data_IF_553382226469
#
_entry.id   IF_553382226469
#
_cell.length_a   1.000
_cell.length_b   1.000
_cell.length_c   1.000
_cell.angle_alpha   90.00
_cell.angle_beta   90.00
_cell.angle_gamma   90.00
#
_symmetry.space_group_name_H-M   'P 1'
#
loop_
_entity.id
_entity.type
_entity.pdbx_description
1 polymer ?
#
# COMPACT_ATOMS: atom_id res chain seq x y z
N UNK A 1 41.65 -4.34 28.00
CA UNK A 1 40.67 -5.31 28.78
C UNK A 1 40.86 -6.74 28.45
N UNK A 2 40.60 -7.25 29.46
CA UNK A 2 41.11 -9.21 29.25
C UNK A 2 40.07 -9.29 30.50
N UNK A 3 39.26 -10.87 29.88
CA UNK A 3 38.64 -11.44 31.13
C UNK A 3 37.42 -10.87 31.69
N UNK A 4 38.12 -10.54 33.20
CA UNK A 4 37.18 -9.66 34.72
C UNK A 4 36.53 -9.18 33.86
N UNK A 5 37.33 -7.80 33.45
CA UNK A 5 37.34 -6.72 32.82
C UNK A 5 36.19 -6.43 31.69
N UNK A 6 36.23 -7.68 30.72
CA UNK A 6 35.41 -7.53 29.57
C UNK A 6 34.11 -7.68 30.01
N UNK A 7 33.81 -9.11 31.01
CA UNK A 7 32.39 -9.69 31.02
C UNK A 7 31.75 -8.65 32.18
N UNK A 8 32.61 -7.91 33.34
CA UNK A 8 32.03 -6.87 33.85
C UNK A 8 31.22 -5.76 32.85
N UNK A 9 31.92 -5.35 31.32
CA UNK A 9 32.13 -4.06 30.51
C UNK A 9 30.25 -4.86 30.08
N UNK A 10 30.47 -5.88 29.87
CA UNK A 10 29.39 -6.69 28.99
C UNK A 10 27.89 -6.50 29.67
N UNK A 11 27.72 -7.74 30.86
CA UNK A 11 26.94 -6.62 31.94
C UNK A 11 26.34 -5.49 32.45
N UNK A 12 27.57 -4.45 31.88
CA UNK A 12 26.77 -3.34 32.41
C UNK A 12 25.09 -3.13 31.25
N UNK A 13 25.73 -3.21 30.17
CA UNK A 13 24.69 -3.22 28.84
C UNK A 13 23.58 -4.09 29.11
N UNK A 14 23.73 -5.62 29.69
CA UNK A 14 22.83 -5.97 29.93
C UNK A 14 21.67 -5.94 31.13
N UNK A 15 21.30 -4.66 31.79
CA UNK A 15 20.77 -4.57 32.65
C UNK A 15 19.24 -4.32 32.02
N UNK A 16 18.42 -4.58 33.11
CA UNK A 16 16.72 -4.08 32.73
C UNK A 16 16.67 -3.50 33.02
N UNK A 17 16.05 -3.09 32.12
CA UNK A 17 15.70 -1.40 31.89
C UNK A 17 14.17 -1.20 30.64
N UNK A 18 13.34 -0.81 31.86
CA UNK A 18 11.80 -0.91 31.20
C UNK A 18 11.03 -2.57 30.91
N UNK A 19 10.26 -2.68 30.16
CA UNK A 19 9.99 -3.77 29.14
C UNK A 19 10.61 -3.84 27.94
N UNK A 20 10.84 -2.87 27.19
CA UNK A 20 11.21 -2.59 25.81
C UNK A 20 11.93 -2.99 25.33
N UNK A 21 13.32 -3.37 26.59
CA UNK A 21 14.66 -3.74 26.46
C UNK A 21 15.01 -5.59 26.34
N UNK A 22 14.97 -6.03 25.53
CA UNK A 22 15.15 -7.57 25.49
C UNK A 22 16.71 -7.72 25.21
N UNK A 23 17.49 -7.13 25.23
CA UNK A 23 18.99 -7.62 25.12
C UNK A 23 20.13 -6.21 24.84
N UNK A 24 21.42 -6.24 25.48
CA UNK A 24 22.06 -5.41 25.16
C UNK A 24 23.20 -5.92 24.00
N UNK A 25 23.24 -4.87 22.72
CA UNK A 25 24.46 -4.84 21.53
C UNK A 25 25.45 -4.40 22.23
N UNK A 26 27.01 -5.22 21.88
CA UNK A 26 27.97 -4.96 21.99
C UNK A 26 28.78 -5.23 21.06
N UNK A 27 29.32 -4.07 20.42
CA UNK A 27 30.47 -3.55 19.21
C UNK A 27 32.11 -3.97 19.60
N UNK A 28 32.79 -4.99 18.69
CA UNK A 28 33.69 -4.97 19.23
C UNK A 28 34.30 -4.78 18.11
N UNK A 29 35.02 -3.81 17.93
CA UNK A 29 36.04 -2.96 17.25
C UNK A 29 37.84 -3.82 16.82
N UNK A 30 38.02 -4.42 18.11
CA UNK A 30 39.45 -4.81 18.29
C UNK A 30 39.13 -6.05 17.94
N UNK A 31 38.45 -6.68 17.81
CA UNK A 31 38.48 -8.32 17.76
C UNK A 31 38.67 -8.97 18.88
N UNK A 32 38.61 -8.78 20.03
CA UNK A 32 38.36 -8.64 21.28
C UNK A 32 38.34 -10.38 22.00
N UNK A 33 36.77 -10.13 20.76
CA UNK A 33 36.08 -11.68 21.08
C UNK A 33 36.19 -12.37 20.23
N UNK A 34 37.07 -12.63 19.64
CA UNK A 34 37.99 -13.87 18.88
C UNK A 34 38.84 -14.69 19.48
N UNK A 35 39.63 -14.08 20.86
CA UNK A 35 40.18 -14.95 21.58
C UNK A 35 39.17 -15.15 22.87
N UNK A 36 37.78 -14.59 22.90
CA UNK A 36 36.88 -15.18 23.84
C UNK A 36 35.32 -15.93 22.55
N UNK A 37 35.78 -16.29 21.12
CA UNK A 37 34.75 -17.38 20.96
C UNK A 37 35.25 -18.36 21.24
N UNK A 38 36.83 -18.34 21.23
CA UNK A 38 37.48 -20.18 21.93
C UNK A 38 36.78 -20.21 23.45
N UNK A 39 36.00 -19.40 24.18
CA UNK A 39 36.40 -19.25 25.48
C UNK A 39 34.62 -19.02 25.79
N UNK A 40 34.05 -19.38 24.89
CA UNK A 40 32.82 -19.39 23.84
C UNK A 40 32.17 -20.31 23.38
N UNK A 41 32.78 -21.22 23.28
CA UNK A 41 32.75 -22.36 23.10
C UNK A 41 33.06 -23.41 24.45
N UNK A 42 34.09 -23.05 25.13
CA UNK A 42 34.50 -23.46 26.44
C UNK A 42 33.79 -22.61 27.27
N UNK A 43 32.65 -22.28 27.62
CA UNK A 43 31.81 -21.43 29.06
C UNK A 43 32.81 -21.80 30.19
N UNK A 44 33.72 -22.44 29.93
CA UNK A 44 33.63 -22.63 31.65
C UNK A 44 35.99 -22.59 31.66
N UNK A 45 36.01 -21.38 30.85
CA UNK A 45 37.23 -20.98 30.53
C UNK A 45 37.63 -19.78 31.07
N UNK A 46 38.79 -18.91 31.55
CA UNK A 46 38.83 -17.63 31.66
C UNK A 46 37.65 -16.61 32.39
N UNK A 47 37.42 -15.51 32.01
CA UNK A 47 36.15 -14.77 32.52
C UNK A 47 34.99 -15.33 32.78
N UNK A 48 35.11 -17.27 32.85
CA UNK A 48 33.64 -17.71 32.76
C UNK A 48 34.09 -18.81 33.62
N UNK A 49 35.29 -19.21 34.49
CA UNK A 49 35.06 -20.05 34.95
C UNK A 49 34.64 -20.99 36.08
N UNK A 50 33.81 -19.53 37.03
CA UNK A 50 33.10 -19.81 38.00
C UNK A 50 31.76 -20.37 37.61
N UNK A 51 31.56 -20.02 36.45
CA UNK A 51 29.71 -20.51 35.98
C UNK A 51 29.81 -21.65 35.15
N UNK A 52 28.34 -22.11 35.37
CA UNK A 52 27.85 -23.59 34.73
C UNK A 52 27.73 -23.42 33.28
N UNK A 53 27.87 -24.40 32.35
CA UNK A 53 27.56 -24.21 30.87
C UNK A 53 26.69 -23.90 30.42
N UNK A 54 25.50 -24.41 31.29
CA UNK A 54 24.16 -24.40 31.22
C UNK A 54 23.40 -23.14 31.06
N UNK A 55 24.08 -22.31 32.11
CA UNK A 55 23.93 -20.96 32.52
C UNK A 55 24.33 -19.75 31.57
N UNK A 56 25.68 -20.12 30.74
CA UNK A 56 25.96 -18.91 29.98
C UNK A 56 25.22 -19.34 28.26
N UNK A 57 25.64 -21.09 27.99
CA UNK A 57 25.19 -21.45 26.75
C UNK A 57 23.83 -20.36 26.42
N UNK A 58 24.01 -19.66 24.89
CA UNK A 58 22.98 -18.97 24.35
C UNK A 58 22.52 -17.30 25.27
N UNK A 59 23.26 -17.19 25.65
CA UNK A 59 23.64 -15.68 26.57
C UNK A 59 23.85 -14.67 25.56
N UNK A 60 25.19 -15.33 24.62
CA UNK A 60 25.69 -14.38 23.78
C UNK A 60 25.45 -15.16 22.43
N UNK A 61 25.29 -14.62 21.32
CA UNK A 61 24.79 -14.55 20.34
C UNK A 61 25.60 -13.44 19.60
N UNK A 62 26.00 -14.28 18.09
CA UNK A 62 26.30 -13.71 16.88
C UNK A 62 25.21 -13.11 16.06
N UNK A 63 25.05 -11.57 15.85
CA UNK A 63 24.11 -11.11 15.23
C UNK A 63 24.17 -11.23 14.50
N UNK A 64 25.10 -11.93 13.08
CA UNK A 64 25.60 -11.84 12.04
C UNK A 64 25.22 -13.64 11.39
N UNK A 65 25.38 -14.89 12.90
CA UNK A 65 24.67 -16.04 12.99
C UNK A 65 23.57 -15.79 12.75
N UNK A 66 22.32 -14.86 13.76
CA UNK A 66 21.05 -14.68 13.53
C UNK A 66 20.61 -14.18 12.29
N UNK A 67 21.33 -13.26 12.46
CA UNK A 67 20.64 -12.64 10.54
C UNK A 67 20.81 -13.80 9.52
N UNK A 68 21.99 -14.60 9.53
CA UNK A 68 22.21 -15.59 8.54
C UNK A 68 20.85 -16.38 8.88
N UNK A 69 20.46 -16.95 9.79
CA UNK A 69 19.63 -18.05 10.07
C UNK A 69 18.36 -17.40 9.71
N UNK A 70 17.98 -16.44 10.02
CA UNK A 70 16.37 -15.52 9.68
C UNK A 70 16.79 -15.39 7.88
N UNK A 71 17.73 -15.11 7.18
CA UNK A 71 17.93 -15.05 6.31
C UNK A 71 18.09 -16.02 5.53
N UNK A 72 18.25 -17.27 5.72
CA UNK A 72 17.89 -18.49 5.27
C UNK A 72 16.44 -19.17 5.34
N UNK A 73 15.69 -18.80 6.77
CA UNK A 73 14.30 -18.94 6.72
C UNK A 73 13.54 -18.12 5.76
N UNK A 74 13.73 -16.85 5.92
CA UNK A 74 12.64 -15.92 5.37
C UNK A 74 12.83 -16.51 3.60
N UNK A 75 13.79 -16.94 3.30
CA UNK A 75 14.08 -17.25 1.66
C UNK A 75 13.41 -18.68 1.43
N UNK A 76 13.61 -19.53 2.27
CA UNK A 76 12.89 -20.93 2.11
C UNK A 76 11.80 -20.72 2.36
N UNK A 77 10.99 -19.58 3.16
CA UNK A 77 9.74 -19.49 3.73
C UNK A 77 8.98 -18.95 1.95
N UNK A 78 9.53 -17.93 1.51
CA UNK A 78 9.56 -17.29 0.29
C UNK A 78 9.38 -17.95 -1.23
N UNK A 79 10.55 -18.85 -0.96
CA UNK A 79 10.53 -20.08 -2.45
C UNK A 79 8.78 -21.12 -1.81
N UNK A 80 8.98 -21.40 -0.89
CA UNK A 80 7.56 -22.23 -0.88
C UNK A 80 6.21 -21.36 -0.74
N UNK A 81 6.11 -20.05 -0.49
CA UNK A 81 5.34 -19.10 -1.19
C UNK A 81 4.88 -18.89 -2.35
N UNK A 82 6.36 -18.85 -3.28
CA UNK A 82 5.88 -18.92 -4.69
C UNK A 82 5.62 -19.94 -5.43
N UNK A 83 6.12 -21.05 -5.17
CA UNK A 83 5.56 -22.37 -5.51
C UNK A 83 4.21 -22.79 -5.60
N UNK A 84 3.18 -21.70 -4.47
CA UNK A 84 1.79 -21.95 -4.46
C UNK A 84 1.68 -21.20 -6.15
N UNK A 85 2.88 -20.02 -6.13
CA UNK A 85 1.91 -19.27 -7.57
C UNK A 85 2.19 -20.52 -9.04
N UNK A 86 1.17 -20.35 -9.89
CA UNK A 86 0.48 -21.19 -11.13
C UNK A 86 1.54 -21.20 -12.21
N UNK A 87 2.36 -21.89 -13.05
CA UNK A 87 3.23 -22.26 -13.69
C UNK A 87 2.73 -21.10 -14.82
N UNK A 88 2.92 -20.16 -15.66
CA UNK A 88 4.38 -20.16 -15.50
C UNK A 88 5.22 -18.97 -14.60
N UNK A 89 4.77 -18.75 -13.58
CA UNK A 89 5.10 -17.50 -12.89
C UNK A 89 5.39 -16.52 -13.30
N UNK A 90 4.48 -15.81 -14.75
CA UNK A 90 4.58 -14.65 -15.17
C UNK A 90 4.15 -13.45 -13.95
N UNK A 91 4.31 -12.12 -14.30
CA UNK A 91 3.82 -10.94 -12.91
C UNK A 91 2.46 -11.13 -12.84
N UNK A 92 2.12 -11.10 -13.73
CA UNK A 92 0.15 -11.85 -14.10
C UNK A 92 0.06 -12.57 -13.12
N UNK A 93 0.89 -13.83 -13.00
CA UNK A 93 0.24 -14.91 -12.25
C UNK A 93 0.18 -14.46 -10.64
N UNK A 94 1.65 -13.72 -10.21
CA UNK A 94 1.50 -12.71 -8.79
C UNK A 94 0.25 -12.15 -8.36
N UNK A 95 0.00 -11.48 -9.67
CA UNK A 95 -1.43 -10.44 -9.23
C UNK A 95 -2.44 -11.61 -9.24
N UNK A 96 -2.82 -12.53 -9.87
CA UNK A 96 -3.99 -12.84 -9.37
C UNK A 96 -3.81 -14.08 -8.43
N UNK A 97 -2.51 -14.76 -8.20
CA UNK A 97 -2.45 -15.51 -6.76
C UNK A 97 -2.58 -14.74 -5.47
N UNK A 98 -2.35 -13.67 -5.28
CA UNK A 98 -1.97 -12.46 -4.14
C UNK A 98 -3.41 -11.35 -4.37
N UNK A 99 -4.21 -10.93 -5.30
CA UNK A 99 -4.87 -9.94 -5.82
C UNK A 99 -6.51 -10.28 -5.68
N UNK A 100 -6.66 -11.96 -6.72
CA UNK A 100 -7.29 -11.84 -7.53
C UNK A 100 -8.68 -12.32 -6.62
N UNK A 101 -8.71 -11.95 -5.38
CA UNK A 101 -9.95 -13.19 -4.31
C UNK A 101 -10.12 -11.72 -3.51
N UNK A 102 -9.72 -10.46 -3.82
CA UNK A 102 -10.07 -9.51 -2.80
C UNK A 102 -9.66 -9.14 -1.47
N UNK A 103 -10.75 -8.83 -0.64
CA UNK A 103 -10.58 -8.32 1.03
C UNK A 103 -10.60 -9.46 1.96
N UNK A 104 -10.22 -11.25 1.43
CA UNK A 104 -10.85 -11.85 2.03
C UNK A 104 -9.35 -12.18 2.95
N UNK A 105 -9.78 -12.83 3.64
CA UNK A 105 -8.45 -12.91 5.53
C UNK A 105 -7.44 -13.68 4.76
N UNK A 106 -7.76 -14.61 3.99
CA UNK A 106 -6.59 -15.58 3.36
C UNK A 106 -5.91 -14.89 2.32
N UNK A 107 -6.50 -13.64 1.39
CA UNK A 107 -5.69 -12.86 0.88
C UNK A 107 -5.13 -12.03 1.23
N UNK A 108 -5.66 -11.53 1.86
CA UNK A 108 -5.01 -10.69 3.18
C UNK A 108 -3.56 -11.38 3.63
N UNK A 109 -3.92 -12.08 4.24
CA UNK A 109 -3.06 -12.68 5.10
C UNK A 109 -1.85 -13.37 4.34
N UNK A 110 -2.13 -13.69 3.00
CA UNK A 110 -1.21 -14.02 2.05
C UNK A 110 0.15 -12.99 1.51
N UNK A 111 -1.07 -11.63 1.41
CA UNK A 111 0.19 -10.60 1.05
C UNK A 111 0.96 -9.74 2.28
N UNK A 112 0.61 -10.03 3.41
CA UNK A 112 0.82 -9.93 5.00
C UNK A 112 2.20 -10.59 4.90
N UNK A 113 2.05 -11.82 4.37
CA UNK A 113 3.65 -12.70 4.59
C UNK A 113 4.09 -12.87 3.65
N UNK A 114 3.69 -12.23 2.56
CA UNK A 114 5.04 -11.56 1.02
C UNK A 114 5.62 -10.64 1.89
N UNK A 115 4.94 -9.66 2.55
CA UNK A 115 5.70 -8.21 3.01
C UNK A 115 6.18 -8.72 3.98
N UNK A 116 6.40 -9.11 4.98
CA UNK A 116 7.16 -9.68 6.07
C UNK A 116 8.05 -10.18 5.80
N UNK A 117 8.05 -11.21 4.78
CA UNK A 117 9.41 -12.34 4.47
C UNK A 117 9.92 -11.86 3.54
N UNK A 118 9.68 -10.60 3.02
CA UNK A 118 10.97 -9.88 1.89
C UNK A 118 11.37 -8.92 2.56
N UNK A 119 10.76 -8.19 3.76
CA UNK A 119 11.48 -7.31 4.87
C UNK A 119 12.27 -8.10 5.76
N UNK A 120 12.04 -9.63 6.46
CA UNK A 120 12.90 -10.04 6.82
C UNK A 120 14.22 -10.82 6.13
N UNK A 121 14.19 -10.86 5.21
CA UNK A 121 15.64 -11.46 4.10
C UNK A 121 15.53 -10.27 3.66
N UNK A 122 15.55 -9.05 3.18
CA UNK A 122 16.14 -7.73 3.00
C UNK A 122 17.21 -7.59 4.19
N UNK A 123 16.19 -7.14 5.44
CA UNK A 123 17.31 -6.75 6.68
C UNK A 123 18.43 -7.75 6.83
N UNK A 124 18.00 -9.22 7.13
CA UNK A 124 19.04 -10.04 7.53
C UNK A 124 19.54 -10.06 6.49
N UNK A 125 20.23 -10.17 4.99
CA UNK A 125 21.28 -9.93 4.47
C UNK A 125 21.98 -8.64 4.39
N UNK A 126 21.17 -7.86 4.50
CA UNK A 126 21.77 -6.23 4.87
C UNK A 126 23.04 -6.61 6.69
N UNK A 127 22.15 -7.08 7.17
CA UNK A 127 23.16 -7.59 8.35
C UNK A 127 24.38 -7.99 8.65
N UNK A 128 23.79 -9.49 7.32
CA UNK A 128 25.06 -10.19 7.34
C UNK A 128 26.16 -10.25 6.17
N UNK A 129 25.76 -9.71 4.98
CA UNK A 129 26.25 -9.89 3.58
C UNK A 129 27.73 -10.08 3.70
N UNK A 130 28.19 -8.81 4.76
CA UNK A 130 29.86 -8.46 4.56
C UNK A 130 30.30 -9.09 5.44
N UNK A 131 29.86 -11.09 5.72
CA UNK A 131 30.63 -11.87 6.38
C UNK A 131 30.26 -13.21 5.81
N UNK A 132 29.24 -12.77 4.37
CA UNK A 132 28.81 -13.87 4.29
C UNK A 132 30.44 -15.17 3.50
N UNK A 133 30.88 -13.95 2.71
CA UNK A 133 31.86 -14.67 1.57
C UNK A 133 33.60 -15.05 3.19
N UNK A 134 33.64 -13.97 3.96
CA UNK A 134 34.53 -14.52 5.25
C UNK A 134 34.36 -15.40 5.84
N UNK A 135 33.07 -15.67 6.72
CA UNK A 135 32.92 -16.73 7.72
C UNK A 135 31.55 -17.70 7.12
N UNK A 136 31.10 -17.48 6.15
CA UNK A 136 29.38 -18.88 5.96
C UNK A 136 30.18 -19.48 4.85
N UNK A 137 31.47 -19.20 3.80
CA UNK A 137 32.22 -19.86 2.91
C UNK A 137 31.03 -19.83 1.76
N UNK A 138 30.61 -18.24 1.36
CA UNK A 138 29.74 -17.73 0.13
C UNK A 138 31.36 -17.35 -0.72
N UNK A 139 30.88 -17.72 -1.93
CA UNK A 139 31.59 -16.57 -3.12
C UNK A 139 31.18 -15.58 -3.25
N UNK A 140 31.83 -14.69 -4.22
CA UNK A 140 31.24 -13.34 -4.51
C UNK A 140 30.19 -13.59 -5.62
N UNK A 141 29.88 -14.24 -6.23
CA UNK A 141 29.05 -14.96 -7.37
C UNK A 141 27.94 -15.63 -6.94
N UNK A 142 28.17 -16.28 -5.47
CA UNK A 142 26.92 -16.55 -4.59
C UNK A 142 26.16 -15.72 -4.21
N UNK A 143 27.10 -14.53 -3.43
CA UNK A 143 25.96 -13.26 -2.69
C UNK A 143 25.53 -12.04 -3.79
N UNK A 144 26.41 -12.13 -5.01
CA UNK A 144 25.86 -11.45 -6.36
C UNK A 144 24.52 -12.26 -6.73
N UNK A 145 24.01 -13.44 -6.41
CA UNK A 145 23.04 -14.16 -6.93
C UNK A 145 21.77 -13.86 -5.83
N UNK A 146 22.60 -13.81 -4.47
CA UNK A 146 21.18 -13.91 -3.41
C UNK A 146 20.72 -11.92 -3.52
N UNK A 147 21.45 -10.98 -4.07
CA UNK A 147 21.13 -9.89 -4.52
C UNK A 147 20.45 -9.33 -5.03
N UNK A 148 20.47 -10.20 -6.23
CA UNK A 148 19.61 -10.36 -8.01
C UNK A 148 18.26 -10.92 -6.81
N UNK A 149 17.97 -12.06 -6.30
CA UNK A 149 17.12 -12.57 -5.83
C UNK A 149 16.62 -12.09 -4.71
N UNK A 150 16.66 -11.52 -3.53
CA UNK A 150 16.22 -10.58 -3.00
C UNK A 150 15.82 -9.06 -3.56
N UNK A 151 16.19 -8.82 -4.54
CA UNK A 151 15.70 -7.40 -5.91
C UNK A 151 14.38 -8.23 -6.42
N UNK A 152 14.34 -9.64 -6.81
CA UNK A 152 13.15 -10.02 -7.72
C UNK A 152 12.28 -10.14 -6.47
N UNK A 153 12.53 -10.45 -5.34
CA UNK A 153 11.38 -10.27 -4.22
C UNK A 153 10.72 -9.05 -3.94
N UNK A 154 11.68 -8.28 -3.92
CA UNK A 154 11.28 -6.71 -3.54
C UNK A 154 10.27 -6.38 -4.88
N UNK A 155 10.94 -6.52 -6.10
CA UNK A 155 10.16 -6.47 -7.79
C UNK A 155 8.27 -6.85 -6.99
N UNK A 156 8.33 -8.15 -6.48
CA UNK A 156 7.38 -9.08 -7.31
C UNK A 156 6.30 -8.48 -5.59
N UNK A 157 6.88 -7.62 -4.43
CA UNK A 157 6.13 -7.29 -3.50
C UNK A 157 5.62 -6.19 -3.87
N UNK A 158 6.40 -5.03 -3.84
CA UNK A 158 5.95 -3.45 -4.81
C UNK A 158 5.20 -3.55 -6.05
N UNK A 159 5.07 -4.93 -6.26
CA UNK A 159 3.92 -4.94 -7.86
C UNK A 159 2.57 -5.58 -7.08
N UNK A 160 2.80 -6.77 -6.20
CA UNK A 160 1.54 -7.11 -5.59
C UNK A 160 0.52 -5.73 -4.30
N UNK A 161 2.04 -5.07 -3.90
CA UNK A 161 1.37 -3.82 -3.59
C UNK A 161 0.79 -2.60 -3.79
N UNK A 162 0.90 -2.60 -5.60
CA UNK A 162 0.15 -1.55 -5.80
C UNK A 162 -0.88 -1.85 -6.82
N UNK A 163 -1.18 -3.38 -6.78
CA UNK A 163 -1.91 -4.19 -7.70
C UNK A 163 -3.25 -4.48 -6.69
N UNK A 164 -2.89 -4.57 -5.51
CA UNK A 164 -3.91 -5.01 -4.27
C UNK A 164 -4.60 -3.18 -3.91
N UNK A 165 -3.66 -2.41 -3.99
CA UNK A 165 -4.27 -1.09 -3.51
C UNK A 165 -3.81 -1.14 -1.82
N UNK A 166 -3.33 -1.88 -1.28
CA UNK A 166 -2.60 -2.06 0.15
C UNK A 166 -1.91 -0.36 0.47
N UNK A 167 -2.56 0.63 0.76
CA UNK A 167 -2.13 1.70 1.09
C UNK A 167 -1.21 1.51 2.86
N UNK A 168 -0.77 0.19 2.71
CA UNK A 168 0.01 0.36 4.16
C UNK A 168 0.96 1.34 4.18
N UNK A 169 0.70 2.25 5.36
CA UNK A 169 1.52 3.47 5.32
C UNK A 169 2.87 3.31 6.16
N UNK A 170 3.46 2.66 5.62
CA UNK A 170 5.00 2.15 5.41
C UNK A 170 5.95 3.48 5.88
N UNK A 171 5.63 4.97 5.78
CA UNK A 171 6.33 5.59 5.93
C UNK A 171 7.48 5.39 7.06
N UNK A 172 7.26 4.98 7.95
CA UNK A 172 8.09 4.83 9.33
C UNK A 172 9.41 4.15 8.71
N UNK A 173 9.19 3.06 7.75
CA UNK A 173 9.65 2.01 7.31
C UNK A 173 10.57 1.53 6.14
N UNK A 174 9.97 2.80 5.29
CA UNK A 174 9.96 2.89 3.87
C UNK A 174 11.95 3.58 3.83
N UNK A 175 12.21 4.85 4.58
CA UNK A 175 13.60 5.17 4.47
C UNK A 175 14.52 4.03 5.38
N UNK A 176 14.65 3.64 5.96
CA UNK A 176 15.28 2.46 6.49
C UNK A 176 15.47 1.21 5.25
N UNK A 177 14.61 0.85 4.63
CA UNK A 177 14.05 -0.24 3.53
C UNK A 177 14.78 0.26 2.34
N UNK A 178 14.79 1.20 2.27
CA UNK A 178 14.99 2.19 0.85
C UNK A 178 17.05 2.12 1.04
N UNK A 179 17.36 2.86 2.35
CA UNK A 179 18.48 2.53 2.69
C UNK A 179 19.61 1.00 2.42
N UNK A 180 18.87 0.24 2.79
CA UNK A 180 18.97 -1.19 2.48
C UNK A 180 18.84 -1.82 1.49
N UNK A 181 17.80 -1.28 0.13
CA UNK A 181 17.76 -1.58 -1.24
C UNK A 181 18.72 -1.25 -1.64
N UNK A 182 19.38 0.23 -1.65
CA UNK A 182 19.90 1.03 -1.88
C UNK A 182 21.44 0.86 -1.64
N UNK A 183 21.82 0.37 -0.67
CA UNK A 183 23.35 0.20 -0.07
C UNK A 183 23.96 -1.24 -0.20
N UNK A 184 22.65 -2.20 0.09
CA UNK A 184 23.23 -3.62 0.02
C UNK A 184 23.07 -4.67 -1.06
N UNK A 185 21.62 -4.51 -1.30
CA UNK A 185 21.33 -5.16 -2.52
C UNK A 185 21.27 -4.42 -3.97
N UNK A 186 21.34 -3.48 -4.58
CA UNK A 186 21.72 -2.71 -5.87
C UNK A 186 22.65 -3.68 -6.50
N UNK A 187 22.15 -4.65 -7.35
CA UNK A 187 22.97 -4.72 -8.56
C UNK A 187 22.08 -3.73 -10.09
N UNK A 188 22.82 -3.15 -10.88
CA UNK A 188 22.46 -2.55 -11.85
C UNK A 188 21.08 -2.53 -12.47
N UNK A 189 20.27 -1.09 -12.16
CA UNK A 189 18.97 -1.07 -13.10
C UNK A 189 17.75 -0.93 -13.23
N UNK A 190 17.79 -1.03 -11.19
CA UNK A 190 16.65 -0.53 -10.68
C UNK A 190 15.87 0.73 -10.69
N UNK A 191 15.99 1.70 -11.22
CA UNK A 191 15.26 3.19 -11.19
C UNK A 191 13.98 3.12 -10.15
N UNK A 192 14.03 4.07 -8.95
CA UNK A 192 13.38 4.08 -8.44
C UNK A 192 12.52 4.28 -8.29
N UNK A 193 11.02 3.37 -7.48
CA UNK A 193 9.72 3.82 -7.59
C UNK A 193 9.20 5.01 -6.41
N UNK A 194 10.23 5.68 -6.99
CA UNK A 194 10.67 7.30 -6.17
C UNK A 194 9.15 8.13 -6.03
N UNK A 195 8.36 8.11 -6.91
CA UNK A 195 7.10 8.94 -6.90
C UNK A 195 5.95 8.99 -6.51
N UNK A 196 5.58 7.36 -5.87
CA UNK A 196 4.76 7.06 -5.17
C UNK A 196 4.29 7.25 -3.75
N UNK A 197 5.53 7.93 -3.24
CA UNK A 197 5.24 7.82 -1.56
C UNK A 197 4.65 8.99 -1.40
N UNK A 198 4.13 10.30 -2.40
CA UNK A 198 3.00 10.74 -2.19
C UNK A 198 2.08 11.13 -3.09
N UNK A 199 1.51 10.35 -3.68
CA UNK A 199 0.34 10.08 -5.04
C UNK A 199 -0.38 9.37 -5.33
N UNK A 200 -1.49 8.74 -5.48
CA UNK A 200 -2.19 7.67 -5.52
C UNK A 200 -1.44 7.14 -7.18
N UNK A 201 -1.48 6.05 -7.37
CA UNK A 201 -1.31 5.44 -9.01
C UNK A 201 -2.25 6.52 -9.98
N UNK A 202 -3.86 6.60 -9.59
CA UNK A 202 -4.40 7.20 -10.58
C UNK A 202 -3.75 8.82 -10.90
N UNK A 203 -3.18 9.21 -9.61
CA UNK A 203 -3.04 10.58 -9.79
C UNK A 203 -1.25 11.02 -10.68
N UNK A 204 -0.80 9.53 -10.58
CA UNK A 204 0.49 9.68 -10.90
C UNK A 204 0.15 9.48 -12.40
N UNK A 205 -0.65 8.58 -13.23
CA UNK A 205 -0.95 9.00 -14.60
C UNK A 205 -1.43 10.52 -14.88
N UNK A 206 -2.06 11.04 -14.03
CA UNK A 206 -2.22 12.55 -14.55
C UNK A 206 -0.75 13.60 -14.56
N UNK A 207 -0.11 13.42 -13.45
CA UNK A 207 1.03 13.94 -13.32
C UNK A 207 2.56 14.10 -14.50
N UNK A 208 2.07 13.05 -15.34
CA UNK A 208 3.17 12.80 -16.56
C UNK A 208 2.95 13.66 -17.92
N UNK A 209 3.33 14.76 -17.75
CA UNK A 209 3.59 15.84 -18.84
C UNK A 209 4.00 14.88 -20.21
N UNK A 210 4.34 14.14 -20.26
CA UNK A 210 4.88 13.32 -21.70
C UNK A 210 3.39 13.04 -22.65
N UNK A 211 4.37 13.57 -24.00
CA UNK A 211 3.86 13.06 -25.28
C UNK A 211 3.56 11.46 -25.43
N UNK A 212 3.97 10.59 -24.91
CA UNK A 212 3.89 9.11 -24.87
C UNK A 212 3.66 8.58 -23.72
N UNK A 213 2.10 7.55 -23.68
CA UNK A 213 1.69 7.02 -23.14
C UNK A 213 2.20 6.22 -21.96
N UNK A 214 3.06 5.60 -22.74
CA UNK A 214 3.96 4.68 -21.92
C UNK A 214 4.82 4.95 -21.24
N UNK A 215 5.33 6.32 -20.76
CA UNK A 215 6.33 6.71 -20.30
C UNK A 215 5.64 6.93 -18.38
N UNK A 216 4.43 6.77 -18.86
CA UNK A 216 3.52 6.93 -17.40
C UNK A 216 3.63 6.13 -16.73
N UNK A 217 3.98 4.93 -17.44
CA UNK A 217 3.79 3.40 -16.54
C UNK A 217 4.98 3.16 -16.23
N UNK A 218 6.46 3.73 -17.22
CA UNK A 218 7.73 2.72 -16.75
C UNK A 218 8.30 2.23 -15.83
N UNK A 219 8.12 3.10 -14.58
CA UNK A 219 8.33 3.17 -13.41
C UNK A 219 7.16 2.13 -12.34
N UNK A 220 6.40 2.09 -13.01
CA UNK A 220 5.16 0.59 -12.83
C UNK A 220 6.04 -0.95 -12.78
N UNK A 221 6.27 -2.11 -11.46
CA UNK A 221 7.00 -2.74 -12.11
C UNK A 221 6.04 -3.70 -12.66
N UNK A 222 6.55 -5.12 -13.59
CA UNK A 222 6.45 -5.83 -13.90
C UNK A 222 5.90 -5.63 -15.56
N UNK A 223 5.85 -6.62 -16.08
CA UNK A 223 5.41 -6.57 -17.94
C UNK A 223 4.15 -5.78 -18.25
N UNK A 224 3.60 -5.30 -19.47
CA UNK A 224 2.76 -4.80 -19.62
C UNK A 224 1.41 -5.38 -19.04
N UNK A 225 1.67 -6.50 -19.31
CA UNK A 225 -0.40 -6.77 -18.49
C UNK A 225 -0.24 -6.93 -16.78
N UNK A 226 0.63 -6.93 -16.30
CA UNK A 226 0.58 -7.19 -14.90
C UNK A 226 0.21 -5.50 -14.39
N UNK A 227 1.39 -4.76 -15.46
CA UNK A 227 0.67 -2.89 -15.71
C UNK A 227 -0.09 -2.31 -15.81
N UNK A 228 -0.96 -2.93 -16.65
CA UNK A 228 -2.44 -3.15 -17.01
C UNK A 228 -3.36 -3.45 -15.84
N UNK A 229 -3.27 -4.93 -15.10
CA UNK A 229 -4.20 -4.79 -14.42
C UNK A 229 -4.11 -4.28 -12.91
N UNK A 230 -2.60 -3.75 -12.66
CA UNK A 230 -2.36 -3.08 -11.48
C UNK A 230 -2.91 -1.34 -11.81
N UNK A 231 -3.20 -0.74 -12.74
CA UNK A 231 -4.01 0.17 -12.92
C UNK A 231 -5.44 0.11 -13.10
N UNK A 232 -6.23 -1.12 -13.67
CA UNK A 232 -7.09 -1.39 -13.43
C UNK A 232 -7.80 -1.53 -11.92
N UNK A 233 -7.08 -2.33 -11.08
CA UNK A 233 -7.26 -2.19 -10.12
C UNK A 233 -7.60 -1.18 -9.16
N UNK A 234 -6.20 -0.21 -9.28
CA UNK A 234 -6.35 1.10 -8.58
C UNK A 234 -7.46 2.02 -8.93
N UNK A 235 -7.61 2.19 -10.56
CA UNK A 235 -9.32 2.91 -10.88
C UNK A 235 -9.88 2.33 -10.26
N UNK A 236 -10.79 1.00 -10.17
CA UNK A 236 -11.54 0.57 -10.05
C UNK A 236 -11.61 0.61 -8.57
N UNK A 237 -10.50 0.93 -7.81
CA UNK A 237 -10.65 0.80 -6.06
C UNK A 237 -10.90 2.78 -5.51
N UNK A 238 -10.27 3.13 -6.48
CA UNK A 238 -10.48 5.18 -6.34
C UNK A 238 -12.06 5.34 -7.11
N UNK A 239 -12.39 4.38 -7.61
CA UNK A 239 -14.27 4.50 -8.30
C UNK A 239 -15.20 4.15 -6.80
N UNK A 240 -14.90 2.77 -6.60
CA UNK A 240 -15.28 2.42 -5.47
C UNK A 240 -15.57 3.39 -4.10
N UNK A 241 -14.41 4.37 -3.80
CA UNK A 241 -14.01 4.61 -2.68
C UNK A 241 -14.95 6.36 -2.81
N UNK A 242 -15.04 6.94 -3.78
CA UNK A 242 -15.90 7.79 -4.64
C UNK A 242 -17.01 7.76 -4.71
N UNK A 243 -17.58 6.33 -4.89
CA UNK A 243 -18.74 5.87 -5.50
C UNK A 243 -20.05 6.34 -3.98
N UNK A 244 -20.03 6.49 -2.84
CA UNK A 244 -20.98 6.80 -1.80
C UNK A 244 -20.59 8.71 -2.18
N UNK A 245 -20.21 9.70 -2.84
CA UNK A 245 -20.48 10.65 -3.17
C UNK A 245 -21.76 10.66 -4.20
N UNK A 246 -21.18 10.15 -5.32
CA UNK A 246 -21.82 10.21 -6.57
C UNK A 246 -22.36 8.94 -6.95
N UNK A 247 -23.44 7.63 -6.49
CA UNK A 247 -23.20 6.57 -7.39
C UNK A 247 -23.42 6.50 -8.66
N UNK A 248 -24.50 7.54 -9.10
CA UNK A 248 -24.34 7.40 -10.65
C UNK A 248 -23.22 7.64 -11.77
N UNK A 249 -22.50 9.05 -11.26
CA UNK A 249 -21.40 9.14 -11.99
C UNK A 249 -20.31 7.97 -11.72
N UNK A 250 -19.99 7.58 -10.64
CA UNK A 250 -18.88 6.83 -10.68
C UNK A 250 -19.45 5.21 -11.15
N UNK A 251 -20.88 5.44 -11.02
CA UNK A 251 -21.17 4.16 -11.94
C UNK A 251 -20.91 3.81 -13.08
N UNK A 252 -20.97 4.77 -14.00
CA UNK A 252 -21.27 5.08 -15.22
C UNK A 252 -19.52 4.96 -15.25
N UNK A 253 -18.87 5.72 -14.72
CA UNK A 253 -17.49 5.35 -14.38
C UNK A 253 -16.92 3.82 -14.85
N UNK A 254 -17.55 3.30 -13.98
CA UNK A 254 -17.20 1.68 -13.54
C UNK A 254 -17.32 0.75 -14.75
N UNK A 255 -18.83 1.05 -15.49
CA UNK A 255 -19.16 0.68 -16.49
C UNK A 255 -18.28 0.58 -17.93
N UNK A 256 -17.76 2.09 -17.88
CA UNK A 256 -16.45 2.37 -18.63
C UNK A 256 -14.99 1.73 -18.67
N UNK A 257 -15.00 1.64 -17.47
CA UNK A 257 -14.22 0.82 -16.39
C UNK A 257 -13.90 -0.67 -17.43
N UNK A 258 -14.92 -1.27 -17.37
CA UNK A 258 -15.21 -2.73 -17.55
C UNK A 258 -15.14 -3.18 -18.86
N UNK A 259 -15.53 -1.78 -19.97
CA UNK A 259 -15.45 -1.99 -20.83
C UNK A 259 -14.17 -2.04 -21.56
N UNK A 260 -13.38 -1.20 -20.88
CA UNK A 260 -11.95 -0.58 -21.28
C UNK A 260 -11.08 -2.41 -20.84
N UNK A 261 -11.58 -2.91 -19.79
CA UNK A 261 -10.65 -4.08 -19.38
C UNK A 261 -11.23 -5.03 -20.29
N UNK A 262 -12.01 -5.54 -20.64
CA UNK A 262 -13.18 -6.59 -21.39
C UNK A 262 -12.20 -6.51 -22.96
N UNK A 263 -12.32 -5.07 -23.43
CA UNK A 263 -11.40 -4.68 -24.72
C UNK A 263 -10.03 -4.90 -24.50
N UNK A 264 -9.40 -4.81 -23.75
CA UNK A 264 -7.92 -5.18 -23.51
C UNK A 264 -7.63 -6.73 -23.78
N UNK A 265 -8.33 -7.29 -23.07
CA UNK A 265 -8.66 -8.91 -22.34
C UNK A 265 -8.54 -9.50 -23.86
N UNK A 266 -9.61 -9.23 -25.13
CA UNK A 266 -10.07 -9.70 -26.06
C UNK A 266 -8.89 -9.04 -27.52
N UNK A 267 -7.80 -8.59 -26.84
CA UNK A 267 -6.69 -7.30 -27.94
C UNK A 267 -6.98 -6.79 -28.44
N UNK A 268 -8.63 -6.23 -28.50
CA UNK A 268 -9.40 -5.18 -29.61
C UNK A 268 -8.55 -3.76 -29.47
N UNK A 269 -7.83 -3.66 -28.20
CA UNK A 269 -7.01 -2.22 -28.40
C UNK A 269 -5.52 -2.36 -28.36
N UNK A 270 -4.68 -1.46 -28.92
CA UNK A 270 -3.26 -1.35 -28.59
C UNK A 270 -2.97 -1.26 -27.68
N UNK A 271 -2.04 -1.14 -27.08
CA UNK A 271 -1.29 -0.95 -25.37
C UNK A 271 -1.27 0.39 -25.62
N UNK A 272 -0.75 1.03 -26.29
CA UNK A 272 -0.75 2.59 -26.50
C UNK A 272 -2.19 3.16 -26.42
N UNK A 273 -3.37 2.55 -26.99
CA UNK A 273 -4.67 3.36 -27.29
C UNK A 273 -5.43 3.00 -25.64
N UNK A 274 -5.14 1.44 -25.36
CA UNK A 274 -5.27 1.27 -23.67
C UNK A 274 -4.57 2.55 -22.52
N UNK A 275 -3.62 2.90 -22.79
CA UNK A 275 -3.57 3.60 -21.93
C UNK A 275 -3.85 5.25 -21.71
N UNK A 276 -4.20 5.12 -23.51
CA UNK A 276 -4.97 6.93 -23.33
C UNK A 276 -6.08 6.60 -23.01
N UNK A 277 -7.26 5.52 -23.03
CA UNK A 277 -8.06 5.72 -22.17
C UNK A 277 -8.35 5.78 -20.92
N UNK A 278 -7.20 4.66 -19.82
CA UNK A 278 -7.15 4.83 -18.61
C UNK A 278 -6.65 6.21 -18.25
N UNK A 279 -5.95 6.76 -19.06
CA UNK A 279 -5.51 8.28 -18.69
C UNK A 279 -6.91 9.32 -18.65
N UNK A 280 -7.45 9.03 -19.37
CA UNK A 280 -8.92 10.03 -19.92
C UNK A 280 -10.05 9.66 -18.64
N UNK A 281 -9.82 8.45 -18.51
CA UNK A 281 -10.73 7.75 -17.19
C UNK A 281 -10.48 8.40 -15.66
N UNK A 282 -8.45 8.27 -15.61
CA UNK A 282 -8.50 8.70 -14.67
C UNK A 282 -8.96 10.39 -14.05
N UNK A 283 -8.40 11.34 -15.23
CA UNK A 283 -8.97 12.62 -15.14
C UNK A 283 -10.29 12.40 -14.71
N UNK A 284 -11.57 11.89 -15.50
CA UNK A 284 -12.79 12.29 -15.37
C UNK A 284 -13.10 11.50 -13.89
N UNK A 285 -12.03 10.66 -13.18
CA UNK A 285 -12.30 9.70 -11.59
C UNK A 285 -11.98 10.98 -10.69
N UNK A 286 -10.97 11.75 -11.21
CA UNK A 286 -10.33 12.78 -9.92
C UNK A 286 -10.84 14.38 -9.78
N UNK A 287 -11.08 14.63 -11.61
CA UNK A 287 -11.47 16.11 -12.10
C UNK A 287 -12.52 15.85 -12.71
N UNK A 288 -14.18 15.52 -11.85
CA UNK A 288 -15.46 15.75 -12.51
C UNK A 288 -15.81 16.93 -13.05
N UNK A 289 -15.16 17.92 -12.65
CA UNK A 289 -15.58 19.17 -13.01
C UNK A 289 -15.09 19.66 -14.21
N UNK A 290 -13.50 18.97 -14.56
CA UNK A 290 -13.24 19.49 -16.15
C UNK A 290 -14.44 18.69 -16.88
N UNK A 291 -15.45 17.89 -16.83
CA UNK A 291 -16.44 17.74 -17.65
C UNK A 291 -17.44 18.51 -18.37
N UNK A 292 -16.86 18.49 -19.54
CA UNK A 292 -17.94 19.64 -20.45
C UNK A 292 -19.70 19.10 -20.15
N UNK A 293 -20.48 17.68 -19.25
CA UNK A 293 -21.68 17.52 -19.49
C UNK A 293 -21.96 18.71 -18.03
N UNK A 294 -21.48 18.81 -16.88
CA UNK A 294 -21.48 19.82 -15.89
C UNK A 294 -22.05 21.03 -16.87
N UNK A 295 -23.41 21.65 -16.26
CA UNK A 295 -23.21 23.56 -16.73
C UNK A 295 -22.96 23.91 -15.47
N UNK A 296 -22.33 25.25 -15.80
CA UNK A 296 -21.06 26.24 -14.81
C UNK A 296 -22.12 26.72 -13.55
N UNK A 297 -23.54 26.28 -13.70
CA UNK A 297 -24.23 26.25 -12.00
C UNK A 297 -23.91 25.19 -11.23
N UNK A 298 -23.76 24.20 -11.54
CA UNK A 298 -23.65 22.64 -10.97
C UNK A 298 -21.77 22.37 -11.09
N UNK A 299 -21.13 22.50 -11.87
CA UNK A 299 -19.96 22.11 -12.22
C UNK A 299 -18.84 22.07 -10.93
N UNK A 300 -18.81 23.42 -10.30
CA UNK A 300 -17.87 23.96 -8.73
C UNK A 300 -18.35 23.51 -7.77
N UNK A 301 -19.31 22.36 -7.91
CA UNK A 301 -19.89 21.71 -6.30
C UNK A 301 -20.05 20.68 -6.50
N UNK A 302 -19.04 19.31 -6.04
CA UNK A 302 -19.36 17.89 -5.74
C UNK A 302 -21.20 17.82 -5.42
N UNK A 303 -21.53 18.40 -4.36
CA UNK A 303 -22.79 18.23 -3.83
C UNK A 303 -23.66 18.38 -4.73
N UNK A 304 -23.82 19.88 -5.78
CA UNK A 304 -24.69 19.49 -6.84
C UNK A 304 -24.71 18.64 -7.79
N UNK A 305 -23.21 18.58 -8.36
CA UNK A 305 -23.15 17.77 -9.28
C UNK A 305 -23.50 16.19 -9.14
N UNK A 306 -23.59 15.83 -7.77
CA UNK A 306 -24.38 14.33 -7.40
C UNK A 306 -25.80 14.43 -7.83
N UNK A 307 -26.45 15.53 -7.29
CA UNK A 307 -27.68 16.31 -7.23
C UNK A 307 -28.62 16.19 -9.08
N UNK A 308 -27.43 16.66 -9.73
CA UNK A 308 -27.80 16.41 -11.12
C UNK A 308 -27.81 15.48 -11.72
N UNK A 309 -26.56 14.79 -11.24
CA UNK A 309 -26.74 13.36 -11.88
C UNK A 309 -27.90 12.46 -11.39
N UNK A 310 -28.18 12.58 -10.25
CA UNK A 310 -29.35 11.84 -9.55
C UNK A 310 -30.85 12.74 -9.99
N UNK A 311 -30.91 13.68 -10.73
CA UNK A 311 -32.09 14.14 -11.64
C UNK A 311 -32.02 13.92 -12.88
N UNK A 312 -31.66 13.19 -13.07
CA UNK A 312 -31.35 13.09 -14.74
C UNK A 312 -31.15 14.03 -15.53
N UNK A 313 -29.87 14.70 -15.34
CA UNK A 313 -29.26 16.27 -15.64
C UNK A 313 -30.39 17.02 -15.63
N UNK A 314 -31.25 17.41 -14.44
CA UNK A 314 -31.69 18.73 -14.55
C UNK A 314 -31.32 19.47 -13.47
N UNK A 315 -30.58 20.81 -14.04
CA UNK A 315 -29.92 22.00 -13.20
C UNK A 315 -31.13 22.31 -12.62
N UNK A 316 -32.22 23.15 -12.58
CA UNK A 316 -33.21 23.74 -11.71
C UNK A 316 -33.55 23.09 -10.62
N UNK A 317 -34.20 21.90 -10.56
CA UNK A 317 -34.34 20.97 -9.72
C UNK A 317 -32.79 20.78 -8.81
N UNK A 318 -31.97 20.26 -9.11
CA UNK A 318 -30.53 20.35 -8.66
C UNK A 318 -29.85 21.22 -7.54
N UNK A 319 -30.11 22.94 -8.36
CA UNK A 319 -29.52 24.15 -7.79
C UNK A 319 -30.54 23.84 -6.84
N UNK A 320 -31.94 24.23 -6.93
CA UNK A 320 -33.41 24.22 -5.70
C UNK A 320 -32.87 23.65 -4.54
N UNK A 321 -32.33 21.87 -4.71
CA UNK A 321 -32.34 21.71 -4.11
C UNK A 321 -31.35 21.56 -2.59
N UNK A 322 -30.05 21.91 -3.58
CA UNK A 322 -28.83 21.91 -3.21
C UNK A 322 -28.88 23.60 -2.17
N UNK A 323 -29.64 24.70 -2.55
CA UNK A 323 -30.28 25.72 -1.97
C UNK A 323 -31.11 25.52 -0.53
N UNK A 324 -32.38 24.78 -0.90
CA UNK A 324 -33.09 24.20 -0.03
C UNK A 324 -32.10 23.39 1.69
N UNK A 325 -31.00 22.42 1.47
CA UNK A 325 -30.48 21.86 2.23
C UNK A 325 -29.18 22.96 2.80
N UNK A 326 -28.84 23.25 1.67
CA UNK A 326 -27.56 25.15 2.59
C UNK A 326 -28.80 25.62 3.90
N UNK A 327 -29.89 26.00 3.23
CA UNK A 327 -30.45 26.95 4.10
C UNK A 327 -31.14 26.57 5.41
N UNK A 328 -30.98 25.14 5.42
CA UNK A 328 -31.67 23.81 6.78
C UNK A 328 -30.54 23.73 7.44
N UNK A 329 -29.46 24.11 6.67
CA UNK A 329 -28.29 23.08 7.36
C UNK A 329 -27.49 24.04 8.90
N UNK A 330 -27.07 23.42 9.84
CA UNK A 330 -26.75 23.68 11.05
C UNK A 330 -25.55 23.03 12.17
N UNK A 331 -24.77 23.78 12.38
CA UNK A 331 -23.25 23.31 13.16
C UNK A 331 -24.05 21.71 13.52
N UNK A 332 -22.82 20.79 13.36
CA UNK A 332 -23.00 19.59 14.18
C UNK A 332 -24.39 18.87 13.35
N UNK A 333 -24.90 18.89 12.62
CA UNK A 333 -26.59 18.39 12.52
C UNK A 333 -26.26 16.77 12.54
N UNK A 334 -25.17 16.54 11.63
CA UNK A 334 -24.88 14.57 11.56
C UNK A 334 -25.30 14.01 13.04
N UNK A 335 -25.01 14.58 14.11
CA UNK A 335 -25.36 14.14 15.48
C UNK A 335 -26.57 14.46 15.73
N UNK A 336 -27.21 15.41 15.46
CA UNK A 336 -28.64 15.71 16.05
C UNK A 336 -29.77 15.52 15.22
N UNK A 337 -30.43 14.31 16.00
CA UNK A 337 -31.92 13.98 15.14
C UNK A 337 -33.02 14.68 14.90
N UNK A 338 -32.97 16.32 15.78
CA UNK A 338 -34.24 17.64 15.10
C UNK A 338 -33.18 17.94 13.59
N UNK A 339 -32.08 18.53 14.15
CA UNK A 339 -31.27 19.07 12.68
C UNK A 339 -31.56 18.15 11.57
N UNK A 340 -31.72 17.15 11.78
CA UNK A 340 -31.63 16.18 10.68
C UNK A 340 -33.10 16.08 10.03
N UNK A 341 -33.70 15.73 11.12
CA UNK A 341 -35.32 15.95 10.64
C UNK A 341 -35.88 17.48 9.53
N UNK A 342 -34.94 18.54 10.09
CA UNK A 342 -35.52 20.13 9.55
C UNK A 342 -34.77 19.77 8.11
N UNK A 343 -33.57 18.97 7.79
CA UNK A 343 -32.98 18.72 6.33
C UNK A 343 -33.83 18.14 5.63
N UNK A 344 -34.13 16.66 6.17
CA UNK A 344 -35.12 16.09 5.51
C UNK A 344 -36.60 17.16 5.03
N UNK A 345 -37.37 17.55 6.10
CA UNK A 345 -38.54 18.50 5.82
C UNK A 345 -38.23 19.45 4.60
N UNK A 346 -37.00 19.94 4.70
CA UNK A 346 -36.40 21.13 3.84
C UNK A 346 -36.64 20.17 2.15
N UNK A 347 -35.68 18.98 2.21
CA UNK A 347 -35.68 18.39 1.26
C UNK A 347 -37.43 18.32 0.49
N UNK A 348 -38.04 17.51 1.50
CA UNK A 348 -39.41 17.14 1.01
C UNK A 348 -39.90 18.16 0.15
N UNK A 349 -40.66 19.60 1.20
CA UNK A 349 -40.99 20.36 0.80
C UNK A 349 -40.60 20.91 -0.63
N UNK A 350 -39.17 21.07 -0.58
CA UNK A 350 -38.75 21.68 -2.12
C UNK A 350 -38.96 20.50 -3.03
N UNK A 351 -38.54 19.45 -3.13
CA UNK A 351 -39.41 18.45 -4.02
C UNK A 351 -41.00 18.57 -4.80
N UNK A 352 -41.74 18.88 -3.67
CA UNK A 352 -43.23 18.87 -3.56
C UNK A 352 -43.87 20.22 -4.10
N UNK A 353 -43.02 21.34 -3.83
CA UNK A 353 -43.09 22.55 -4.31
C UNK A 353 -42.46 22.76 -5.97
N UNK A 354 -41.53 21.79 -6.43
CA UNK A 354 -40.87 21.71 -7.41
C UNK A 354 -42.13 20.94 -7.87
N UNK A 355 -43.39 20.37 -8.09
CA UNK A 355 -43.91 19.63 -9.54
C UNK A 355 -44.29 17.96 -8.50
N UNK A 356 -43.40 17.61 -7.93
CA UNK A 356 -43.27 16.32 -7.48
C UNK A 356 -44.41 16.01 -6.38
N UNK A 357 -45.23 14.67 -6.91
CA UNK A 357 -46.58 14.28 -5.74
C UNK A 357 -45.70 13.76 -4.70
N UNK A 358 -46.53 13.78 -3.25
CA UNK A 358 -45.88 13.78 -2.23
C UNK A 358 -46.14 11.92 -1.78
N UNK A 359 -46.36 11.29 -2.56
CA UNK A 359 -45.63 9.57 -2.63
C UNK A 359 -44.37 9.67 -3.64
N UNK A 360 -44.24 10.53 -4.37
CA UNK A 360 -42.87 10.63 -5.05
C UNK A 360 -41.90 11.08 -4.48
N UNK A 361 -42.24 12.16 -3.89
CA UNK A 361 -41.16 13.04 -2.90
C UNK A 361 -40.75 12.31 -1.39
N UNK A 362 -41.80 11.57 -0.74
CA UNK A 362 -41.86 10.92 0.56
C UNK A 362 -40.72 9.33 0.12
N UNK A 363 -40.80 8.73 -1.46
CA UNK A 363 -39.88 7.97 -1.58
C UNK A 363 -38.36 8.76 -1.90
N UNK A 364 -38.74 9.53 -2.71
CA UNK A 364 -36.82 10.58 -3.26
C UNK A 364 -36.50 11.27 -2.47
N UNK A 365 -37.01 11.96 -1.33
CA UNK A 365 -36.44 12.65 -0.19
C UNK A 365 -35.39 11.63 0.99
N UNK A 366 -35.72 10.37 1.02
CA UNK A 366 -34.91 9.41 1.84
C UNK A 366 -32.99 9.17 0.99
N UNK A 367 -33.21 9.32 -0.33
CA UNK A 367 -32.35 9.03 -1.04
C UNK A 367 -31.06 10.58 -1.12
N UNK A 368 -31.82 11.22 -1.63
CA UNK A 368 -31.28 12.59 -1.69
C UNK A 368 -30.52 13.04 -0.23
N UNK A 369 -31.35 12.87 1.00
CA UNK A 369 -30.92 12.84 2.19
C UNK A 369 -29.80 12.13 2.57
N UNK A 370 -29.61 10.81 1.96
CA UNK A 370 -28.49 9.80 2.43
C UNK A 370 -27.30 10.05 1.44
N UNK A 371 -27.78 10.82 0.21
CA UNK A 371 -26.42 11.33 -0.75
C UNK A 371 -26.08 12.57 0.07
N UNK A 372 -26.63 13.66 0.45
CA UNK A 372 -26.68 14.72 1.09
C UNK A 372 -25.21 14.63 2.91
N UNK A 373 -25.80 13.09 3.16
CA UNK A 373 -25.14 12.78 4.74
C UNK A 373 -23.48 12.26 4.14
N UNK A 374 -23.09 12.40 2.81
CA UNK A 374 -22.11 11.45 2.31
C UNK A 374 -21.29 13.05 1.44
N UNK A 375 -21.53 14.30 1.80
CA UNK A 375 -20.91 15.19 0.93
C UNK A 375 -20.49 16.11 1.97
N UNK A 376 -19.17 16.01 1.81
CA UNK A 376 -18.18 17.26 2.81
C UNK A 376 -18.63 18.53 2.37
N UNK A 377 -19.04 19.15 1.49
CA UNK A 377 -19.77 20.22 1.68
C UNK A 377 -21.21 20.98 2.48
N UNK A 378 -21.39 19.49 3.30
CA UNK A 378 -22.54 19.67 3.85
C UNK A 378 -21.64 19.73 5.63
N UNK A 379 -20.36 19.73 5.76
CA UNK A 379 -20.22 19.00 7.05
C UNK A 379 -20.13 20.36 8.49
N UNK A 380 -20.53 21.26 8.00
CA UNK A 380 -21.47 22.62 8.67
C UNK A 380 -20.03 22.94 9.48
#
# INVERSE_FOLDING_TARGET
MRDHDLFQAICRVNRPDGADKDYGYIVDYMDLFRNVQLAVSDYTSGAFEEYDKEDIEGLIKSSYDEAKAEMDGARSSLIELFENVSAPQADTDFISYFCESGEDEETAGRRDLLYVLTASLSRSFATCCDRLASHYGYDDTQVDSLRTEISDYNRVKEMVRLASCDYIDLKPYEADMRYILDTYIRADDSTVLSELGNMSLVELLLSGKTTTPADLVKDIPGDNNAKAETIENNLKHEIVKKMSGNSVYYGKLSEMLQKIIDQRKIEALSYDEYLRQVVELAEAILHPESSMEYPDAVKDSAAKRALYDFFDKNEELAVSVDKAIRTALRPGWKKNYQKQQVIRGAIYQNLVDCGYSEEDAANTYSDIYDMAQRQDEYDG
#
